data_IF_033019187004
#
_entry.id   IF_033019187004
#
_cell.length_a   1.000
_cell.length_b   1.000
_cell.length_c   1.000
_cell.angle_alpha   90.00
_cell.angle_beta   90.00
_cell.angle_gamma   90.00
#
_symmetry.space_group_name_H-M   'P 1'
#
loop_
_entity.id
_entity.type
_entity.pdbx_description
1 polymer ?
#
# COMPACT_ATOMS: atom_id res chain seq x y z
N UNK A 1 -5.89 -3.11 23.52
CA UNK A 1 -6.22 -4.08 22.39
C UNK A 1 -4.35 -4.59 21.86
N UNK A 2 -4.43 -5.38 21.77
CA UNK A 2 -3.40 -6.22 21.15
C UNK A 2 -3.38 -7.15 19.81
N UNK A 3 -2.35 -5.88 18.63
CA UNK A 3 -2.92 -6.71 17.01
C UNK A 3 -2.18 -7.71 16.76
N UNK A 4 -2.11 -8.49 15.50
CA UNK A 4 -1.24 -9.68 15.08
C UNK A 4 -1.01 -8.65 13.49
N UNK A 5 0.12 -8.67 13.04
CA UNK A 5 0.18 -8.13 11.52
C UNK A 5 0.93 -9.34 11.40
N UNK A 6 0.21 -9.80 9.97
CA UNK A 6 1.09 -10.67 8.94
C UNK A 6 1.05 -11.05 7.90
N UNK A 7 1.56 -11.69 7.28
CA UNK A 7 1.02 -11.99 5.65
C UNK A 7 0.08 -12.76 5.52
N UNK A 8 -0.85 -12.33 4.43
CA UNK A 8 -1.77 -13.09 4.06
C UNK A 8 -1.55 -15.09 3.64
N UNK A 9 -2.27 -15.83 4.00
CA UNK A 9 -2.20 -17.08 3.00
C UNK A 9 -2.95 -17.26 1.83
N UNK A 10 -2.81 -17.88 1.02
CA UNK A 10 -3.67 -18.44 -0.25
C UNK A 10 -5.54 -18.85 0.52
N UNK A 11 -5.57 -19.45 1.15
CA UNK A 11 -6.67 -19.89 1.78
C UNK A 11 -7.22 -18.76 2.43
N UNK A 12 -6.75 -17.93 2.90
CA UNK A 12 -7.71 -16.27 3.22
C UNK A 12 -8.24 -15.57 2.25
N UNK A 13 -8.76 -16.08 0.91
CA UNK A 13 -9.10 -15.10 -0.05
C UNK A 13 -10.89 -14.89 0.52
N UNK A 14 -11.28 -15.78 1.00
CA UNK A 14 -12.37 -14.92 1.87
C UNK A 14 -12.80 -13.51 2.52
N UNK A 15 -11.46 -14.13 3.62
CA UNK A 15 -11.64 -12.57 4.73
C UNK A 15 -10.87 -11.56 3.79
N UNK A 16 -9.74 -11.48 2.55
CA UNK A 16 -9.09 -10.68 1.75
C UNK A 16 -10.47 -10.03 0.74
N UNK A 17 -11.40 -10.87 0.47
CA UNK A 17 -12.69 -9.97 0.18
C UNK A 17 -13.57 -9.35 0.63
N UNK A 18 -13.60 -10.28 2.18
CA UNK A 18 -14.68 -9.50 3.02
C UNK A 18 -14.40 -7.46 3.44
N UNK A 19 -12.90 -7.45 3.65
CA UNK A 19 -12.04 -6.53 4.89
C UNK A 19 -11.30 -5.75 2.81
N UNK A 20 -11.50 -5.95 1.65
CA UNK A 20 -11.57 -5.35 0.29
C UNK A 20 -12.77 -4.60 0.27
N UNK A 21 -13.96 -5.37 0.17
CA UNK A 21 -15.24 -4.84 -0.28
C UNK A 21 -16.06 -3.61 0.90
N UNK A 22 -15.43 -4.24 2.38
CA UNK A 22 -15.27 -3.19 3.52
C UNK A 22 -14.87 -1.92 3.06
N UNK A 23 -13.53 -1.70 2.61
CA UNK A 23 -12.73 -0.68 2.31
C UNK A 23 -13.76 0.17 1.06
N UNK A 24 -13.69 -0.73 0.55
CA UNK A 24 -14.24 0.25 -0.61
C UNK A 24 -15.78 0.83 -0.79
N UNK A 25 -16.22 0.42 0.00
CA UNK A 25 -17.50 0.97 1.01
C UNK A 25 -17.72 2.02 1.77
N UNK A 26 -16.39 1.76 2.59
CA UNK A 26 -16.01 3.16 3.62
C UNK A 26 -15.24 3.97 3.27
N UNK A 27 -14.46 3.57 2.58
CA UNK A 27 -13.41 4.94 1.68
C UNK A 27 -13.30 4.77 -0.15
N UNK A 28 -14.54 5.19 -0.93
CA UNK A 28 -14.83 4.63 -1.80
C UNK A 28 -13.56 5.51 -2.54
N UNK A 29 -13.59 6.68 -2.41
CA UNK A 29 -12.44 8.10 -3.08
C UNK A 29 -10.90 7.59 -2.53
N UNK A 30 -10.28 6.32 -1.93
CA UNK A 30 -9.34 6.09 -1.48
C UNK A 30 -8.55 4.74 -2.45
N UNK A 31 -9.87 4.62 -3.70
CA UNK A 31 -9.29 3.14 -4.11
C UNK A 31 -9.73 3.27 -5.27
N UNK A 32 -8.79 3.04 -6.69
CA UNK A 32 -8.78 3.03 -7.90
C UNK A 32 -10.16 2.23 -8.44
N UNK A 33 -10.60 1.05 -7.43
CA UNK A 33 -11.02 0.09 -7.59
C UNK A 33 -12.82 1.01 -7.38
N UNK A 34 -13.91 0.60 -7.82
CA UNK A 34 -15.41 0.38 -7.76
C UNK A 34 -15.86 -0.95 -6.79
N UNK A 35 -16.36 -0.49 -5.73
CA UNK A 35 -17.48 -1.54 -5.24
C UNK A 35 -18.33 -2.21 -6.10
N UNK A 36 -18.82 -2.08 -6.73
CA UNK A 36 -19.67 -3.00 -7.89
C UNK A 36 -19.05 -3.75 -8.55
N UNK A 37 -18.25 -3.27 -9.14
CA UNK A 37 -17.29 -4.18 -10.12
C UNK A 37 -16.45 -5.08 -9.45
N UNK A 38 -16.25 -5.07 -7.91
CA UNK A 38 -15.20 -5.56 -7.11
C UNK A 38 -16.10 -6.80 -6.52
N UNK A 39 -17.33 -6.41 -6.15
CA UNK A 39 -18.39 -7.60 -5.79
C UNK A 39 -18.60 -8.33 -6.60
N UNK A 40 -18.82 -7.69 -7.97
CA UNK A 40 -19.35 -8.94 -9.07
C UNK A 40 -18.13 -9.99 -9.42
N UNK A 41 -16.37 -9.76 -8.76
CA UNK A 41 -15.67 -10.72 -9.13
C UNK A 41 -16.31 -12.12 -8.60
N UNK A 42 -15.93 -13.65 -8.88
CA UNK A 42 -16.29 -14.75 -8.70
C UNK A 42 -15.24 -15.01 -7.83
N UNK A 43 -15.24 -16.25 -6.77
CA UNK A 43 -14.94 -16.72 -6.19
C UNK A 43 -12.91 -17.27 -6.37
N UNK A 44 -13.67 -17.87 -7.65
CA UNK A 44 -11.95 -18.17 -8.43
C UNK A 44 -11.41 -16.88 -9.01
N UNK A 45 -11.86 -15.57 -8.79
CA UNK A 45 -10.97 -14.03 -8.75
C UNK A 45 -10.02 -13.86 -7.73
N UNK A 46 -11.07 -14.38 -6.58
CA UNK A 46 -10.17 -13.85 -4.97
C UNK A 46 -9.53 -14.95 -5.02
N UNK A 47 -9.84 -16.17 -5.32
CA UNK A 47 -8.71 -17.29 -4.87
C UNK A 47 -7.07 -17.04 -5.73
N UNK A 48 -7.87 -16.76 -6.99
CA UNK A 48 -6.33 -16.36 -7.23
C UNK A 48 -5.27 -15.20 -6.91
N UNK A 49 -6.18 -14.47 -6.60
CA UNK A 49 -5.18 -13.30 -5.95
C UNK A 49 -4.89 -13.56 -5.09
N UNK A 50 -5.58 -14.11 -3.43
CA UNK A 50 -4.75 -14.42 -2.85
C UNK A 50 -3.79 -15.67 -2.91
N UNK A 51 -3.65 -16.16 -3.42
CA UNK A 51 -2.70 -17.00 -4.24
C UNK A 51 -1.25 -16.16 -4.52
N UNK A 52 -1.41 -15.12 -5.62
CA UNK A 52 -0.70 -14.82 -6.06
C UNK A 52 -0.44 -13.29 -5.00
N UNK A 53 -0.94 -13.05 -3.65
CA UNK A 53 -0.20 -11.93 -2.75
C UNK A 53 0.60 -13.11 -1.49
N UNK A 54 -0.15 -14.68 -1.43
CA UNK A 54 0.92 -15.02 -0.70
C UNK A 54 2.33 -16.06 -1.21
N UNK A 55 2.31 -15.78 -2.50
CA UNK A 55 3.58 -16.30 -3.52
C UNK A 55 4.87 -15.51 -2.63
N UNK A 56 5.95 -16.43 -2.78
CA UNK A 56 6.99 -15.76 -2.52
C UNK A 56 7.33 -14.29 -3.26
N UNK A 57 8.06 -13.52 -3.20
CA UNK A 57 8.49 -12.49 -4.08
C UNK A 57 7.63 -11.01 -3.46
N UNK A 58 8.23 -10.06 -4.60
CA UNK A 58 8.06 -9.14 -4.13
C UNK A 58 6.88 -8.16 -4.16
N UNK A 59 5.90 -9.06 -4.42
CA UNK A 59 4.24 -8.92 -4.28
C UNK A 59 3.64 -9.69 -2.80
N UNK A 60 3.21 -8.40 -1.61
CA UNK A 60 2.73 -9.24 -0.93
C UNK A 60 1.50 -8.46 -0.40
N UNK A 61 0.63 -8.75 0.22
CA UNK A 61 -0.72 -8.19 1.24
C UNK A 61 -0.29 -8.97 2.64
N UNK A 62 -0.47 -8.23 3.73
CA UNK A 62 -0.60 -7.84 5.04
C UNK A 62 -1.83 -7.70 5.53
N UNK A 63 -2.26 -8.65 6.52
CA UNK A 63 -3.90 -8.26 7.41
C UNK A 63 -3.28 -7.90 8.88
N UNK A 64 -4.02 -7.18 8.99
CA UNK A 64 -3.73 -6.74 11.03
C UNK A 64 -5.10 -7.66 11.34
N UNK A 65 -4.83 -8.45 12.52
CA UNK A 65 -5.90 -8.89 13.57
C UNK A 65 -5.69 -8.75 14.68
N UNK A 66 -7.23 -8.67 14.83
CA UNK A 66 -6.99 -8.49 16.32
C UNK A 66 -7.09 -9.45 17.51
N UNK A 67 -7.47 -9.22 19.03
CA UNK A 67 -7.60 -10.21 19.99
C UNK A 67 -8.51 -11.38 19.47
N UNK A 68 -10.15 -11.55 18.97
CA UNK A 68 -10.86 -12.60 18.19
C UNK A 68 -10.00 -13.10 17.23
N UNK A 69 -9.22 -12.53 16.31
CA UNK A 69 -9.10 -13.24 15.06
C UNK A 69 -9.35 -12.65 13.93
N UNK A 70 -10.06 -11.38 14.08
CA UNK A 70 -10.93 -10.86 13.15
C UNK A 70 -9.77 -9.80 12.52
N UNK A 71 -9.82 -9.53 10.96
CA UNK A 71 -9.03 -8.96 10.29
C UNK A 71 -9.74 -7.56 10.59
N UNK A 72 -8.97 -6.79 10.69
CA UNK A 72 -9.06 -5.14 11.08
C UNK A 72 -8.36 -4.15 10.53
N UNK A 73 -7.41 -4.64 9.07
CA UNK A 73 -6.85 -4.07 8.47
C UNK A 73 -5.90 -4.43 7.51
N UNK A 74 -5.62 -4.06 6.35
CA UNK A 74 -4.77 -4.47 5.20
C UNK A 74 -3.79 -3.59 4.38
N UNK A 75 -2.91 -3.82 3.87
CA UNK A 75 -1.74 -3.38 3.08
C UNK A 75 -1.44 -4.49 1.95
N UNK A 76 -1.11 -3.59 0.71
CA UNK A 76 -0.64 -4.52 0.24
C UNK A 76 0.91 -3.74 -0.79
N UNK A 77 1.91 -4.24 -0.98
CA UNK A 77 2.83 -3.91 -1.87
C UNK A 77 3.21 -4.50 -2.78
N UNK A 78 3.42 -3.92 -4.36
CA UNK A 78 3.62 -4.70 -5.26
C UNK A 78 4.89 -3.68 -6.36
N UNK A 79 5.33 -4.62 -7.26
CA UNK A 79 6.06 -3.68 -8.51
C UNK A 79 5.38 -2.46 -9.25
N UNK A 80 5.67 -1.16 -9.48
CA UNK A 80 4.92 -0.58 -10.70
C UNK A 80 5.04 -1.14 -11.95
N UNK A 81 4.14 -1.18 -12.40
CA UNK A 81 4.44 -2.02 -14.39
C UNK A 81 4.87 -0.64 -14.64
N UNK A 82 5.72 -0.94 -15.48
CA UNK A 82 6.48 0.02 -16.53
C UNK A 82 7.55 1.09 -15.98
N UNK A 83 7.84 0.84 -14.29
CA UNK A 83 8.33 1.79 -13.59
C UNK A 83 9.20 0.92 -13.16
N UNK A 84 10.81 1.24 -13.59
CA UNK A 84 11.87 0.17 -12.63
C UNK A 84 11.88 0.54 -11.89
N UNK A 85 12.51 -0.60 -11.50
CA UNK A 85 13.38 -0.13 -9.31
C UNK A 85 12.56 0.37 -8.65
N UNK A 86 10.93 0.39 -9.11
CA UNK A 86 9.90 0.99 -8.18
C UNK A 86 8.79 -0.41 -7.65
N UNK A 87 8.88 -0.17 -6.16
CA UNK A 87 7.22 -0.89 -5.84
C UNK A 87 6.50 0.17 -5.36
N UNK A 88 5.32 -0.17 -5.10
CA UNK A 88 4.51 0.95 -4.69
C UNK A 88 3.22 -0.17 -3.71
N UNK A 89 3.23 0.74 -2.27
CA UNK A 89 2.18 0.30 -1.37
C UNK A 89 1.20 0.55 -1.48
N UNK A 90 0.08 -0.31 -2.08
CA UNK A 90 -1.43 -0.39 -2.27
C UNK A 90 -2.22 -0.60 -1.29
N UNK A 91 -3.91 -0.74 -0.81
CA UNK A 91 -5.09 -1.22 -0.46
C UNK A 91 -4.62 -0.86 1.14
N UNK A 92 -4.13 0.02 1.32
CA UNK A 92 -4.01 0.61 2.87
C UNK A 92 -5.37 0.64 3.39
N UNK A 93 -5.89 -0.11 4.19
CA UNK A 93 -6.81 0.24 5.07
C UNK A 93 -7.18 -0.70 6.58
N UNK A 94 -7.82 0.54 7.19
CA UNK A 94 -7.74 -0.17 8.66
C UNK A 94 -9.31 0.06 9.14
N UNK A 95 -10.21 -0.82 9.67
CA UNK A 95 -11.87 -0.69 10.05
C UNK A 95 -11.72 0.14 10.76
N UNK A 96 -12.72 1.78 10.37
CA UNK A 96 -13.45 2.75 11.21
C UNK A 96 -13.20 2.44 12.90
N UNK A 97 -13.39 1.44 13.78
CA UNK A 97 -13.01 1.57 15.35
C UNK A 97 -12.10 0.89 15.36
N UNK A 98 -10.81 0.92 14.56
CA UNK A 98 -9.71 0.23 14.96
C UNK A 98 -8.34 1.70 14.44
N UNK A 99 -8.99 2.71 14.34
CA UNK A 99 -8.09 3.84 13.93
C UNK A 99 -7.84 4.39 14.45
N UNK A 100 -6.82 5.62 14.75
CA UNK A 100 -6.38 6.26 15.66
C UNK A 100 -5.02 6.25 16.05
N UNK A 101 -4.38 6.89 16.97
CA UNK A 101 -2.81 6.96 17.18
C UNK A 101 -2.78 5.45 17.92
N UNK A 102 -3.67 4.98 18.59
CA UNK A 102 -3.35 3.37 19.43
C UNK A 102 -4.01 2.76 18.15
N UNK A 103 -4.37 2.77 17.00
CA UNK A 103 -4.18 1.34 16.11
C UNK A 103 -3.02 0.94 14.70
N UNK A 104 -3.51 0.19 14.39
CA UNK A 104 -2.43 -0.84 14.40
C UNK A 104 -2.18 -0.05 12.30
N UNK A 105 -2.50 0.54 11.86
CA UNK A 105 -2.00 1.18 10.69
C UNK A 105 -0.54 1.32 10.79
N UNK A 106 0.40 1.94 11.77
CA UNK A 106 2.02 2.48 11.45
C UNK A 106 2.36 0.92 11.75
N UNK A 107 1.85 0.02 12.31
CA UNK A 107 2.93 -1.43 12.38
C UNK A 107 2.18 -2.36 11.15
N UNK A 108 1.86 -2.06 10.43
CA UNK A 108 0.89 -2.63 9.06
C UNK A 108 2.33 -2.06 8.28
N UNK A 109 2.29 -0.57 8.30
CA UNK A 109 2.97 -0.02 7.05
C UNK A 109 4.54 -0.48 7.18
N UNK A 110 5.03 -0.36 8.73
CA UNK A 110 6.17 -0.99 8.90
C UNK A 110 6.73 -2.77 8.76
N UNK A 111 5.24 -3.86 8.52
CA UNK A 111 5.57 -4.69 7.75
C UNK A 111 5.82 -4.53 6.28
N UNK A 112 4.98 -3.71 5.69
CA UNK A 112 5.40 -3.57 4.52
C UNK A 112 6.74 -3.36 4.02
N UNK A 113 7.41 -1.81 4.69
CA UNK A 113 8.18 -1.40 4.18
C UNK A 113 9.48 -2.45 4.09
N UNK A 114 9.06 -3.59 5.46
CA UNK A 114 10.36 -4.52 5.86
C UNK A 114 10.49 -5.31 4.83
N UNK A 115 9.06 -5.74 4.66
CA UNK A 115 9.03 -7.04 3.66
C UNK A 115 9.54 -6.26 1.82
N UNK A 116 8.86 -4.95 1.65
CA UNK A 116 9.60 -4.45 0.52
C UNK A 116 11.17 -4.67 0.13
N UNK A 117 11.99 -4.51 1.87
CA UNK A 117 13.65 -3.66 2.03
C UNK A 117 13.62 -5.43 1.52
N UNK A 118 13.23 -6.42 1.96
CA UNK A 118 13.73 -7.85 1.99
C UNK A 118 13.48 -8.78 0.92
N UNK A 119 12.74 -8.62 0.25
CA UNK A 119 12.01 -9.53 -0.89
C UNK A 119 12.09 -8.64 -2.41
N UNK A 120 12.55 -7.50 -2.37
CA UNK A 120 12.46 -6.74 -3.55
C UNK A 120 13.98 -5.77 -3.58
N UNK A 121 14.31 -5.83 -5.09
CA UNK A 121 15.64 -5.28 -5.48
C UNK A 121 15.05 -4.03 -5.80
N UNK A 122 14.01 -3.23 -5.54
CA UNK A 122 13.65 -2.13 -5.89
C UNK A 122 14.15 -1.03 -5.02
N UNK A 123 14.47 0.35 -5.69
CA UNK A 123 15.46 1.54 -5.45
C UNK A 123 14.47 2.55 -4.73
N UNK A 124 13.15 2.35 -4.92
CA UNK A 124 12.11 3.25 -4.18
C UNK A 124 11.03 2.48 -3.94
N UNK A 125 10.39 3.21 -3.14
CA UNK A 125 9.18 2.53 -2.09
C UNK A 125 8.49 3.52 -2.64
N UNK A 126 7.30 3.73 -3.29
CA UNK A 126 5.77 5.15 -3.77
C UNK A 126 4.62 4.61 -2.95
N UNK A 127 3.85 5.19 -2.64
CA UNK A 127 2.73 5.42 -2.57
C UNK A 127 2.07 6.36 -3.39
N UNK A 128 0.44 6.34 -3.52
CA UNK A 128 -0.57 7.40 -4.47
C UNK A 128 -1.31 7.54 -3.43
N UNK A 129 -1.54 8.93 -3.37
CA UNK A 129 -3.06 9.65 -2.21
C UNK A 129 -4.03 10.69 -2.53
N UNK A 130 -5.07 10.34 -3.17
CA UNK A 130 -5.99 11.33 -3.59
C UNK A 130 -5.64 12.35 -3.07
N UNK A 131 -5.56 13.92 -3.41
CA UNK A 131 -5.70 14.91 -2.72
C UNK A 131 -7.11 15.76 -2.11
N UNK A 132 -7.89 14.48 -1.97
CA UNK A 132 -9.14 14.98 -1.03
C UNK A 132 -9.07 14.48 0.28
N UNK A 133 -7.80 13.07 0.06
CA UNK A 133 -7.81 12.51 1.52
C UNK A 133 -6.30 12.81 2.60
N UNK A 134 -6.66 14.14 3.28
CA UNK A 134 -5.52 14.60 4.11
C UNK A 134 -5.18 13.96 5.28
N UNK A 135 -6.27 12.91 5.36
CA UNK A 135 -5.91 12.22 6.53
C UNK A 135 -5.14 11.28 6.21
N UNK A 136 -5.29 10.56 4.98
CA UNK A 136 -3.94 9.87 4.87
C UNK A 136 -2.79 10.96 4.33
N UNK A 137 -2.76 11.56 3.62
CA UNK A 137 -2.05 12.58 3.61
C UNK A 137 -1.11 13.23 4.68
N UNK A 138 -1.78 13.23 5.56
CA UNK A 138 -1.09 13.11 7.18
C UNK A 138 -0.80 12.29 7.84
N UNK A 139 -1.16 10.95 7.42
CA UNK A 139 -0.63 9.58 8.59
C UNK A 139 0.75 9.42 7.43
N UNK A 140 0.73 9.20 6.46
CA UNK A 140 2.30 8.61 5.76
C UNK A 140 3.34 9.83 5.73
N UNK A 141 3.03 11.09 5.41
CA UNK A 141 3.82 12.19 5.84
C UNK A 141 4.86 11.80 7.75
N UNK A 142 3.59 11.79 8.61
CA UNK A 142 3.92 11.05 9.85
C UNK A 142 4.74 9.98 9.95
N UNK A 143 4.86 9.27 8.78
CA UNK A 143 5.46 7.91 9.06
C UNK A 143 6.50 8.24 8.08
N UNK A 144 6.91 9.15 7.55
CA UNK A 144 8.45 9.61 7.00
C UNK A 144 8.22 9.54 5.28
N UNK A 145 7.09 9.57 5.26
CA UNK A 145 7.26 9.92 3.32
C UNK A 145 7.18 11.11 2.95
N UNK A 146 7.59 11.09 1.88
CA UNK A 146 7.40 13.10 1.16
C UNK A 146 6.92 13.16 0.43
N UNK A 147 6.30 14.16 -0.78
CA UNK A 147 6.36 14.55 -1.92
C UNK A 147 7.29 14.80 -2.75
N UNK A 148 6.82 13.64 -3.54
CA UNK A 148 8.05 13.16 -4.97
C UNK A 148 7.94 14.48 -6.21
N UNK A 149 6.83 15.27 -5.74
CA UNK A 149 6.32 16.52 -6.97
C UNK A 149 5.65 15.94 -7.94
N UNK A 150 5.51 14.62 -7.73
CA UNK A 150 4.29 13.64 -9.29
C UNK A 150 3.43 13.72 -9.17
N UNK A 151 2.46 14.42 -9.58
CA UNK A 151 0.98 14.00 -9.38
C UNK A 151 0.46 13.84 -10.44
N UNK A 152 -0.43 12.58 -10.30
CA UNK A 152 -1.37 12.22 -11.97
C UNK A 152 -2.43 12.13 -11.62
N UNK A 153 -3.55 11.97 -12.20
CA UNK A 153 -4.91 12.35 -12.47
C UNK A 153 -5.71 10.69 -11.77
N UNK A 154 -6.58 10.97 -10.97
CA UNK A 154 -7.08 10.09 -10.30
C UNK A 154 -7.77 9.21 -11.31
N UNK A 155 -8.03 7.55 -11.48
CA UNK A 155 -8.21 6.77 -11.97
C UNK A 155 -10.22 6.75 -12.69
N UNK A 156 -11.02 7.33 -11.28
CA UNK A 156 -12.23 7.23 -11.30
C UNK A 156 -12.70 8.65 -11.03
N UNK A 157 -11.36 9.56 -11.49
CA UNK A 157 -12.49 10.97 -11.67
C UNK A 157 -11.21 12.13 -11.59
N UNK A 158 -10.68 12.19 -13.04
CA UNK A 158 -9.59 12.90 -13.50
C UNK A 158 -9.52 14.02 -13.40
N UNK A 159 -10.82 14.77 -12.51
CA UNK A 159 -10.71 15.93 -12.33
C UNK A 159 -9.78 16.27 -10.55
N UNK A 160 -9.75 14.86 -10.16
CA UNK A 160 -9.31 15.04 -8.85
C UNK A 160 -7.93 14.49 -9.28
N UNK A 161 -6.72 14.74 -8.12
CA UNK A 161 -5.16 14.25 -8.15
C UNK A 161 -4.89 13.21 -7.26
N UNK A 162 -3.84 12.57 -7.82
CA UNK A 162 -2.96 12.01 -6.33
C UNK A 162 -1.81 12.46 -6.50
N UNK A 163 -1.61 12.67 -5.79
CA UNK A 163 -0.04 12.81 -4.82
C UNK A 163 0.73 11.56 -4.81
N UNK A 164 1.82 11.56 -5.90
CA UNK A 164 2.92 10.15 -5.21
C UNK A 164 3.89 10.54 -4.03
N UNK A 165 3.93 10.30 -2.93
CA UNK A 165 4.57 10.17 -2.05
C UNK A 165 5.96 9.21 -2.27
N UNK A 166 7.21 9.50 -1.65
CA UNK A 166 8.12 8.02 -1.63
C UNK A 166 8.88 8.29 -0.11
N UNK A 167 9.11 7.23 0.03
CA UNK A 167 10.18 6.78 1.20
C UNK A 167 11.68 6.99 0.86
N UNK A 168 12.36 8.06 1.66
CA UNK A 168 13.60 8.08 1.69
C UNK A 168 13.72 7.71 2.67
N UNK A 169 15.20 7.26 1.78
CA UNK A 169 16.10 6.10 2.67
C UNK A 169 15.78 4.75 2.79
N UNK A 170 14.91 4.60 1.80
CA UNK A 170 14.08 3.13 1.54
C UNK A 170 15.55 2.08 1.43
N UNK A 171 16.12 2.18 0.29
CA UNK A 171 17.30 1.76 0.64
C UNK A 171 18.57 2.54 1.04
N UNK A 172 18.82 2.37 2.25
CA UNK A 172 20.11 2.85 3.36
C UNK A 172 21.38 2.23 2.72
N UNK A 173 21.98 3.18 1.89
CA UNK A 173 22.62 3.03 0.95
C UNK A 173 23.06 3.66 -1.06
N UNK A 174 22.42 3.91 -1.41
CA UNK A 174 21.90 4.63 -2.47
C UNK A 174 22.83 6.01 -2.17
N UNK A 175 24.38 6.45 -2.07
CA UNK A 175 24.65 7.41 -2.32
C UNK A 175 24.64 8.09 -3.19
N UNK A 176 23.51 9.03 -2.71
CA UNK A 176 23.85 10.50 -4.01
C UNK A 176 25.41 10.64 -4.50
N UNK A 177 25.62 10.16 -5.66
CA UNK A 177 26.12 10.31 -6.49
C UNK A 177 25.98 11.38 -8.08
N UNK A 178 25.79 12.52 -7.36
CA UNK A 178 25.78 13.88 -8.46
C UNK A 178 26.92 13.70 -9.00
N UNK A 179 27.67 13.25 -9.59
CA UNK A 179 29.05 13.55 -10.29
C UNK A 179 28.76 14.39 -11.27
N UNK A 180 28.45 15.55 -11.43
CA UNK A 180 28.72 16.71 -12.48
C UNK A 180 29.64 16.23 -13.06
N UNK A 181 30.13 16.17 -14.38
CA UNK A 181 30.70 16.32 -15.32
C UNK A 181 31.63 17.89 -14.73
N UNK A 182 32.68 17.64 -14.94
CA UNK A 182 33.49 18.77 -14.77
C UNK A 182 34.19 18.94 -16.03
N UNK A 183 33.29 20.27 -17.00
CA UNK A 183 34.23 20.98 -18.23
C UNK A 183 35.43 21.24 -17.82
N UNK A 184 36.01 20.54 -18.28
CA UNK A 184 37.56 20.96 -19.62
C UNK A 184 38.05 21.17 -20.41
N UNK A 185 38.07 22.23 -20.73
CA UNK A 185 38.62 23.25 -22.25
C UNK A 185 38.36 22.20 -23.64
#
# INVERSE_FOLDING_TARGET
>A
MHYVVRRITAEEWRELREITLEALRDSPGAFNLSYADTAAQPDGHWQRQAAAEAATGERATFTVRDETGAWVGIAGVEPVPDVPDTVCVRSVYVTPAHRGAAGPAADLMQAIIRHARDHSSAQWLTLGVNESNGRALAFYRRLGFEDTGKVIPYVRDPTEKVFILGYPGFRSGARTGTRQPSGSR
#
